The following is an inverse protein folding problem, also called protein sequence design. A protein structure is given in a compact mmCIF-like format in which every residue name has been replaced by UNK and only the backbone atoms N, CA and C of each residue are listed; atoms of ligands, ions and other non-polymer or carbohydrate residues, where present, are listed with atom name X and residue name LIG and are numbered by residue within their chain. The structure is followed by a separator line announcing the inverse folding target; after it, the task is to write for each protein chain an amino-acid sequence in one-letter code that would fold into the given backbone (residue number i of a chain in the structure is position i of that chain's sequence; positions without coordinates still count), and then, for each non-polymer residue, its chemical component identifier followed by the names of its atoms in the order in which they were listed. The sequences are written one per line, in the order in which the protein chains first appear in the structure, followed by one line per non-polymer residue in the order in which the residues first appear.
data_IF_665270001081
#
_entry.id   IF_665270001081
#
_cell.length_a   1.000
_cell.length_b   1.000
_cell.length_c   1.000
_cell.angle_alpha   90.00
_cell.angle_beta   90.00
_cell.angle_gamma   90.00
#
_symmetry.space_group_name_H-M   'P 1'
#
loop_
_entity.id
_entity.type
_entity.pdbx_description
1 polymer ?
#
# COMPACT_ATOMS: atom_id res chain seq x y z
N UNK A 1 16.47 22.79 -3.76
CA UNK A 1 16.34 22.43 -2.18
C UNK A 1 15.13 22.63 -1.50
N UNK A 2 14.34 23.74 -1.68
CA UNK A 2 13.41 23.90 -0.47
C UNK A 2 12.18 23.13 -0.32
N UNK A 3 12.09 22.60 -1.71
CA UNK A 3 10.77 21.45 -1.92
C UNK A 3 10.90 20.04 -1.81
N UNK A 4 12.21 19.64 -1.72
CA UNK A 4 12.49 18.22 -1.39
C UNK A 4 12.76 17.91 0.53
N UNK A 5 13.18 18.78 1.12
CA UNK A 5 13.26 19.18 2.32
C UNK A 5 11.46 18.79 3.39
N UNK A 6 11.02 20.05 2.31
CA UNK A 6 9.42 20.29 2.73
C UNK A 6 9.10 18.58 2.40
N UNK A 7 9.25 18.01 1.50
CA UNK A 7 8.78 16.56 1.33
C UNK A 7 9.10 15.75 1.74
N UNK A 8 10.07 15.25 2.00
CA UNK A 8 10.88 14.81 3.76
C UNK A 8 10.47 14.75 4.54
N UNK A 9 9.98 16.54 5.27
CA UNK A 9 9.27 16.69 6.56
C UNK A 9 7.76 15.83 6.65
N UNK A 10 7.35 16.24 5.30
CA UNK A 10 5.84 15.39 5.44
C UNK A 10 5.70 14.56 5.26
N UNK A 11 6.89 13.10 4.93
CA UNK A 11 6.93 11.94 4.89
C UNK A 11 6.93 11.11 6.16
N UNK A 12 8.12 12.08 6.50
CA UNK A 12 8.91 11.69 8.16
C UNK A 12 7.54 12.15 9.25
N UNK A 13 6.80 12.82 8.94
CA UNK A 13 5.37 13.13 9.67
C UNK A 13 4.17 12.22 9.51
N UNK A 14 4.71 12.10 8.82
CA UNK A 14 3.68 10.81 8.23
C UNK A 14 4.01 9.74 8.80
N UNK A 15 4.60 8.72 8.86
CA UNK A 15 5.85 7.62 9.51
C UNK A 15 5.61 7.86 11.35
N UNK A 16 5.05 9.16 11.53
CA UNK A 16 5.21 9.33 13.09
C UNK A 16 3.67 9.48 13.65
N UNK A 17 2.92 8.87 12.26
CA UNK A 17 1.53 9.19 12.90
C UNK A 17 0.74 10.85 13.46
N UNK A 18 1.71 11.77 12.88
CA UNK A 18 0.88 13.40 12.71
C UNK A 18 -0.03 13.48 11.90
N UNK A 19 -0.65 12.57 11.30
CA UNK A 19 -1.60 12.74 10.44
C UNK A 19 -2.93 11.87 11.22
N UNK A 20 -4.42 12.88 10.92
CA UNK A 20 -5.44 12.08 11.58
C UNK A 20 -5.55 10.33 11.11
N UNK A 21 -6.20 9.49 11.83
CA UNK A 21 -6.22 8.33 11.47
C UNK A 21 -7.42 7.85 10.85
N UNK A 22 -8.42 8.42 10.54
CA UNK A 22 -9.02 8.53 9.25
C UNK A 22 -8.71 8.42 8.60
N UNK A 23 -7.70 9.42 8.15
CA UNK A 23 -7.05 10.00 6.89
C UNK A 23 -6.19 9.12 6.43
N UNK A 24 -5.18 9.04 7.68
CA UNK A 24 -4.38 7.74 7.48
C UNK A 24 -4.32 6.29 6.86
N UNK A 25 -5.60 6.06 7.54
CA UNK A 25 -6.68 4.56 7.02
C UNK A 25 -6.80 4.49 5.73
N UNK A 26 -7.52 5.95 5.35
CA UNK A 26 -8.48 5.19 4.37
C UNK A 26 -7.72 6.02 2.69
N UNK A 27 -6.60 7.26 3.21
CA UNK A 27 -6.18 7.78 2.02
C UNK A 27 -4.93 6.86 1.68
N UNK A 28 -4.29 6.34 2.54
CA UNK A 28 -2.67 5.73 2.74
C UNK A 28 -2.87 4.24 2.82
N UNK A 29 -4.14 3.75 2.88
CA UNK A 29 -4.29 2.67 3.17
C UNK A 29 -4.98 1.48 2.12
N UNK A 30 -6.31 2.14 2.43
CA UNK A 30 -7.46 1.80 1.70
C UNK A 30 -8.13 1.95 0.29
N UNK A 31 -7.49 3.60 0.35
CA UNK A 31 -7.82 4.11 -1.13
C UNK A 31 -6.28 3.28 -2.46
N UNK A 32 -5.65 3.31 -1.94
CA UNK A 32 -4.00 3.52 -2.93
C UNK A 32 -4.43 1.24 -2.84
N UNK A 33 -4.42 0.64 -2.13
CA UNK A 33 -4.84 -0.90 -2.14
C UNK A 33 -6.13 -1.12 -3.20
N UNK A 34 -6.86 -0.49 -3.07
CA UNK A 34 -8.27 -0.57 -4.25
C UNK A 34 -7.82 0.05 -5.46
N UNK A 35 -7.03 0.81 -5.79
CA UNK A 35 -6.31 1.53 -7.18
C UNK A 35 -5.45 0.31 -7.61
N UNK A 36 -4.59 -0.36 -6.79
CA UNK A 36 -3.78 -1.50 -7.23
C UNK A 36 -4.27 -2.87 -7.78
N UNK A 37 -5.21 -2.89 -6.64
CA UNK A 37 -6.12 -4.25 -7.42
C UNK A 37 -7.18 -4.11 -7.98
N UNK A 38 -7.56 -2.66 -8.96
CA UNK A 38 -7.93 -2.26 -9.85
C UNK A 38 -6.98 -2.50 -10.98
N UNK A 39 -5.82 -1.88 -11.09
CA UNK A 39 -4.27 -2.31 -11.76
C UNK A 39 -4.39 -3.28 -12.23
N UNK A 40 -4.29 -4.51 -11.26
CA UNK A 40 -4.02 -5.72 -11.26
C UNK A 40 -4.86 -6.40 -12.08
N UNK A 41 -6.66 -5.98 -11.25
CA UNK A 41 -7.15 -6.82 -12.43
C UNK A 41 -7.48 -6.35 -14.05
N UNK A 42 -7.30 -4.86 -14.55
CA UNK A 42 -6.96 -4.93 -15.86
C UNK A 42 -5.72 -5.48 -16.09
N UNK A 43 -4.85 -5.37 -16.04
CA UNK A 43 -3.62 -6.20 -16.00
C UNK A 43 -3.79 -7.95 -16.57
N UNK A 44 -4.75 -8.23 -15.62
CA UNK A 44 -4.98 -9.65 -15.73
C UNK A 44 -5.74 -9.85 -17.33
N UNK A 45 -6.82 -8.74 -17.16
CA UNK A 45 -7.70 -9.12 -18.53
C UNK A 45 -6.96 -8.54 -19.43
N UNK A 46 -6.05 -8.04 -19.73
CA UNK A 46 -5.08 -7.60 -20.68
C UNK A 46 -4.36 -8.80 -21.39
N UNK A 47 -4.12 -9.65 -19.84
CA UNK A 47 -3.31 -10.72 -20.08
C UNK A 47 -4.21 -12.20 -21.03
N UNK A 48 -4.85 -12.10 -20.25
CA UNK A 48 -5.80 -13.40 -20.93
C UNK A 48 -6.96 -12.83 -22.12
N UNK A 49 -6.85 -12.09 -22.81
CA UNK A 49 -7.03 -11.11 -24.09
C UNK A 49 -5.88 -11.47 -25.03
N UNK A 50 -4.37 -11.61 -24.61
CA UNK A 50 -3.68 -11.72 -25.64
C UNK A 50 -3.22 -10.21 -26.11
N UNK A 51 -3.71 -9.43 -25.44
CA UNK A 51 -3.12 -8.14 -25.74
C UNK A 51 -1.98 -7.33 -25.44
N UNK A 52 -1.41 -8.00 -24.52
CA UNK A 52 0.00 -7.18 -23.67
C UNK A 52 1.36 -7.51 -24.78
N UNK A 53 1.72 -5.90 -24.74
CA UNK A 53 2.50 -5.13 -25.88
C UNK A 53 3.82 -5.40 -24.25
N UNK A 54 5.10 -5.51 -25.26
CA UNK A 54 6.36 -5.44 -24.41
C UNK A 54 6.23 -4.63 -23.10
N UNK A 55 5.68 -3.46 -23.70
CA UNK A 55 5.95 -2.03 -22.67
C UNK A 55 4.92 -2.50 -21.81
N UNK A 56 3.99 -2.97 -21.52
CA UNK A 56 2.85 -3.71 -20.48
C UNK A 56 3.62 -3.67 -19.49
N UNK A 57 4.51 -4.91 -19.96
CA UNK A 57 5.36 -5.98 -18.79
C UNK A 57 6.09 -4.81 -17.61
N UNK A 58 6.97 -3.74 -18.37
CA UNK A 58 7.95 -3.28 -17.54
C UNK A 58 6.83 -2.52 -16.81
N UNK A 59 5.86 -1.51 -16.74
CA UNK A 59 4.73 -1.02 -16.31
C UNK A 59 4.47 -2.19 -15.01
N UNK A 60 3.99 -2.85 -15.35
CA UNK A 60 3.65 -3.74 -14.00
C UNK A 60 4.87 -4.26 -13.37
N UNK A 61 5.89 -4.28 -13.74
CA UNK A 61 7.17 -4.70 -13.07
C UNK A 61 7.68 -3.20 -11.97
N UNK A 62 7.38 -1.59 -12.56
CA UNK A 62 7.63 -0.72 -11.63
C UNK A 62 6.60 -0.33 -10.68
N UNK A 63 5.26 -0.68 -11.24
CA UNK A 63 4.35 -0.39 -10.20
C UNK A 63 4.23 -1.27 -9.04
N UNK A 64 5.15 -2.70 -9.47
CA UNK A 64 5.25 -3.87 -8.31
C UNK A 64 6.01 -3.35 -7.30
N UNK A 65 7.38 -2.87 -7.93
CA UNK A 65 8.34 -2.79 -7.27
C UNK A 65 7.98 -1.52 -6.24
N UNK A 66 6.86 -0.14 -6.83
CA UNK A 66 6.75 1.25 -5.94
C UNK A 66 5.53 0.34 -4.67
N UNK A 67 4.56 -0.57 -5.00
CA UNK A 67 3.70 -1.14 -4.21
C UNK A 67 4.57 -2.09 -3.28
N UNK A 68 5.63 -2.77 -3.07
CA UNK A 68 6.66 -3.36 -2.35
C UNK A 68 6.77 -2.32 -1.07
N UNK A 69 7.57 -1.47 -1.60
CA UNK A 69 8.22 -0.19 -0.77
C UNK A 69 6.98 0.30 -0.17
N UNK A 70 6.00 0.74 -0.76
CA UNK A 70 4.77 1.51 -0.13
C UNK A 70 3.74 0.94 0.40
N UNK A 71 4.05 -0.45 0.73
CA UNK A 71 2.88 -0.71 1.87
C UNK A 71 2.92 -0.88 3.03
N UNK A 72 4.14 -1.39 3.43
CA UNK A 72 4.95 -0.89 4.27
C UNK A 72 5.17 0.15 5.51
N UNK A 73 5.70 1.46 4.35
CA UNK A 73 5.26 2.36 4.76
C UNK A 73 4.29 3.26 4.99
N UNK A 74 2.98 2.91 4.32
CA UNK A 74 1.79 2.98 4.79
C UNK A 74 1.28 1.98 6.22
N UNK A 75 1.30 0.73 6.14
CA UNK A 75 0.80 -0.03 7.49
C UNK A 75 1.62 0.48 8.69
N UNK A 76 2.91 1.24 8.44
CA UNK A 76 3.86 1.65 9.75
C UNK A 76 3.21 3.05 10.24
N UNK A 77 2.76 3.85 9.29
CA UNK A 77 1.75 5.15 8.96
C UNK A 77 0.77 4.84 10.04
N UNK A 78 0.06 3.76 9.61
CA UNK A 78 -1.12 3.66 10.15
C UNK A 78 -1.17 3.53 11.62
N UNK A 79 -0.47 2.52 11.74
CA UNK A 79 -0.13 2.30 12.84
C UNK A 79 0.79 3.11 14.25
N UNK A 80 1.25 3.93 13.49
CA UNK A 80 1.85 5.35 14.42
C UNK A 80 0.59 6.07 14.60
N UNK A 81 -0.47 6.51 13.69
CA UNK A 81 -1.59 7.14 13.97
C UNK A 81 -2.40 6.90 14.26
N UNK A 82 -2.49 4.96 14.48
CA UNK A 82 -3.45 4.33 15.94
C UNK A 82 -2.76 4.39 16.89
N UNK A 83 -1.84 4.71 17.14
CA UNK A 83 -1.19 4.61 18.94
C UNK A 83 -1.33 6.01 19.28
N UNK A 84 -1.33 7.39 18.58
CA UNK A 84 -1.39 8.35 19.21
C UNK A 84 -2.89 8.98 18.96
N UNK A 85 -3.80 8.27 18.56
CA UNK A 85 -5.19 8.33 17.89
C UNK A 85 -5.96 8.69 19.62
N UNK A 86 -6.55 9.44 19.69
CA UNK A 86 -7.29 9.57 21.44
C UNK A 86 -8.91 9.44 21.62
N UNK A 87 -9.44 9.46 20.03
CA UNK A 87 -10.64 9.63 20.00
C UNK A 87 -11.39 7.91 20.30
N UNK A 88 -12.36 7.45 19.52
CA UNK A 88 -13.47 5.81 20.40
C UNK A 88 -12.56 4.62 20.16
N UNK A 89 -11.95 4.14 20.87
CA UNK A 89 -11.21 3.31 21.10
C UNK A 89 -11.21 1.91 19.44
N UNK A 90 -12.73 1.53 19.36
CA UNK A 90 -13.14 0.89 18.58
C UNK A 90 -12.20 1.21 17.20
N UNK A 91 -11.77 2.37 16.81
CA UNK A 91 -11.22 3.05 15.29
C UNK A 91 -9.84 2.69 15.78
N UNK A 92 -9.37 2.35 17.11
CA UNK A 92 -7.99 2.07 17.31
C UNK A 92 -8.00 0.35 16.63
N UNK A 93 -9.00 -0.12 17.33
CA UNK A 93 -8.78 -1.97 17.17
C UNK A 93 -9.02 -2.13 15.47
N UNK A 94 -9.94 -1.15 14.68
CA UNK A 94 -10.56 -1.18 13.40
C UNK A 94 -8.76 -0.95 12.59
N UNK A 95 -8.09 -0.32 13.20
CA UNK A 95 -6.75 0.34 12.57
C UNK A 95 -5.96 -0.86 12.60
N UNK A 96 -5.66 -1.53 13.84
CA UNK A 96 -4.92 -2.59 14.14
C UNK A 96 -5.53 -3.66 13.55
N UNK A 97 -6.72 -4.22 13.57
CA UNK A 97 -6.45 -5.67 12.59
C UNK A 97 -6.48 -5.21 11.30
N UNK A 98 -6.84 -4.48 10.74
CA UNK A 98 -6.46 -3.55 9.10
C UNK A 98 -4.86 -3.69 8.98
N UNK A 99 -4.00 -3.24 10.13
CA UNK A 99 -2.85 -3.46 9.41
C UNK A 99 -2.68 -5.12 9.72
N UNK A 100 -2.86 -5.43 10.75
CA UNK A 100 -2.37 -7.22 10.84
C UNK A 100 -2.81 -7.75 9.83
N UNK A 101 -3.73 -7.49 9.33
CA UNK A 101 -4.59 -7.99 7.91
C UNK A 101 -3.75 -7.90 6.58
N UNK A 102 -3.13 -5.92 6.28
CA UNK A 102 -2.19 -6.15 5.48
C UNK A 102 -0.96 -6.78 5.78
N UNK A 103 -0.49 -6.90 7.09
CA UNK A 103 0.87 -7.22 6.90
C UNK A 103 1.10 -8.83 6.22
N UNK A 104 0.10 -9.49 6.73
CA UNK A 104 -0.32 -11.15 5.94
C UNK A 104 -0.43 -10.69 4.50
N UNK A 105 -1.15 -10.09 4.08
CA UNK A 105 -1.74 -9.77 2.63
C UNK A 105 -0.42 -9.66 1.93
N UNK A 106 0.75 -8.27 2.56
CA UNK A 106 1.50 -7.88 2.18
C UNK A 106 2.70 -9.20 2.08
N UNK A 107 2.91 -9.86 2.89
CA UNK A 107 3.81 -11.34 3.17
C UNK A 107 3.66 -12.25 2.17
N UNK A 108 1.74 -13.04 1.69
CA UNK A 108 1.57 -13.15 0.55
C UNK A 108 1.78 -12.64 -0.76
N UNK A 109 1.64 -11.39 -0.71
CA UNK A 109 2.43 -11.00 -2.04
C UNK A 109 3.85 -10.73 -2.62
N UNK A 110 4.81 -10.24 -1.23
CA UNK A 110 5.94 -10.50 -1.64
C UNK A 110 6.20 -12.17 -2.25
N UNK A 111 5.88 -13.35 -1.01
CA UNK A 111 6.12 -14.49 -1.46
C UNK A 111 5.38 -15.00 -3.13
N UNK A 112 4.28 -14.47 -3.25
CA UNK A 112 3.92 -15.15 -4.48
C UNK A 112 4.79 -14.31 -5.64
N UNK A 113 5.42 -12.96 -5.52
CA UNK A 113 5.89 -12.11 -6.05
C UNK A 113 7.49 -13.33 -6.43
N UNK A 114 7.68 -13.58 -5.15
CA UNK A 114 9.66 -13.41 -5.38
C UNK A 114 9.40 -14.92 -5.37
N UNK A 115 8.40 -16.32 -5.28
CA UNK A 115 8.34 -17.48 -5.76
C UNK A 115 8.11 -17.89 -7.21
N UNK A 116 7.13 -16.98 -7.79
CA UNK A 116 6.83 -17.14 -9.18
C UNK A 116 6.04 -18.03 -8.93
N UNK A 117 5.52 -18.52 -8.43
CA UNK A 117 4.22 -19.26 -7.94
C UNK A 117 2.92 -19.09 -9.12
N UNK A 118 3.53 -19.24 -10.15
CA UNK A 118 2.35 -19.46 -11.15
C UNK A 118 1.39 -20.52 -10.97
N UNK A 119 -0.06 -20.46 -10.03
CA UNK A 119 -0.89 -20.97 -9.87
C UNK A 119 -2.27 -20.32 -9.90
N UNK A 120 -1.74 -19.73 -11.71
CA UNK A 120 -3.26 -19.11 -12.24
C UNK A 120 -2.59 -19.86 -13.63
#
# INVERSE_FOLDING_TARGET
MDIFKRVIKKIIGWLKGDFPLWFTYWVTGVGPNVIFMLFIYMMIDKLDRGTIETYTVNIIYAVTIIVIIYIPLSLVAIAASAIRYKGLWVWKILAGVGVLKGCVSYLQFVLIACTGLTGL
#
